data_IF_504432729040
#
_entry.id   IF_504432729040
#
_cell.length_a   1.000
_cell.length_b   1.000
_cell.length_c   1.000
_cell.angle_alpha   90.00
_cell.angle_beta   90.00
_cell.angle_gamma   90.00
#
_symmetry.space_group_name_H-M   'P 1'
#
loop_
_entity.id
_entity.type
_entity.pdbx_description
1 polymer ?
#
# COMPACT_ATOMS: atom_id res chain seq x y z
N UNK A 1 -20.54 -17.80 -8.70
CA UNK A 1 -21.34 -16.66 -8.53
C UNK A 1 -20.50 -16.19 -6.55
N UNK A 2 -20.02 -15.02 -6.89
CA UNK A 2 -19.69 -14.87 -5.40
C UNK A 2 -20.76 -14.17 -4.68
N UNK A 3 -20.47 -13.70 -3.54
CA UNK A 3 -21.51 -13.47 -2.30
C UNK A 3 -22.58 -12.04 -2.90
N UNK A 4 -21.90 -11.58 -3.90
CA UNK A 4 -22.67 -10.33 -4.40
C UNK A 4 -23.60 -10.81 -6.14
N UNK A 5 -23.42 -12.50 -5.83
CA UNK A 5 -23.92 -12.13 -7.69
C UNK A 5 -23.05 -12.01 -8.51
N UNK A 6 -21.86 -11.48 -8.48
CA UNK A 6 -20.78 -11.48 -9.85
C UNK A 6 -20.34 -12.55 -9.92
N UNK A 7 -20.14 -12.86 -11.39
CA UNK A 7 -19.28 -14.00 -11.14
C UNK A 7 -17.84 -13.39 -12.20
N UNK A 8 -16.46 -13.95 -11.59
CA UNK A 8 -15.29 -13.52 -12.10
C UNK A 8 -15.43 -13.66 -13.16
N UNK A 9 -14.39 -12.71 -14.43
CA UNK A 9 -14.85 -12.84 -15.45
C UNK A 9 -13.24 -13.26 -15.97
N UNK A 10 -13.31 -13.72 -17.31
CA UNK A 10 -12.23 -14.66 -18.11
C UNK A 10 -11.05 -13.08 -18.54
N UNK A 11 -10.42 -12.96 -17.88
CA UNK A 11 -9.31 -11.75 -18.08
C UNK A 11 -9.04 -11.43 -19.78
N UNK A 12 -9.21 -12.59 -20.52
CA UNK A 12 -9.03 -12.69 -21.97
C UNK A 12 -10.29 -12.45 -22.76
N UNK A 13 -11.53 -13.04 -22.09
CA UNK A 13 -12.43 -12.76 -23.21
C UNK A 13 -14.28 -12.54 -22.66
N UNK A 14 -13.47 -12.22 -21.38
CA UNK A 14 -15.14 -12.00 -20.36
C UNK A 14 -16.10 -12.50 -20.03
N UNK A 15 -15.92 -13.71 -20.46
CA UNK A 15 -16.75 -14.71 -20.39
C UNK A 15 -17.07 -14.82 -18.49
N UNK A 16 -18.14 -15.44 -18.25
CA UNK A 16 -17.52 -16.41 -16.38
C UNK A 16 -16.95 -17.23 -16.48
N UNK A 17 -16.60 -17.36 -15.17
CA UNK A 17 -15.67 -18.49 -14.37
C UNK A 17 -16.20 -20.15 -14.59
N UNK A 18 -15.90 -20.73 -15.38
CA UNK A 18 -16.03 -22.06 -15.53
C UNK A 18 -15.22 -22.46 -14.80
N UNK A 19 -15.75 -24.30 -14.68
CA UNK A 19 -15.28 -25.31 -13.84
C UNK A 19 -13.42 -25.65 -14.05
N UNK A 20 -12.88 -25.03 -15.43
CA UNK A 20 -11.66 -25.63 -16.03
C UNK A 20 -10.92 -23.98 -15.97
N UNK A 21 -11.22 -22.78 -15.85
CA UNK A 21 -10.43 -21.89 -15.73
C UNK A 21 -9.63 -22.02 -14.56
N UNK A 22 -8.44 -21.91 -15.34
CA UNK A 22 -6.95 -21.45 -14.88
C UNK A 22 -6.42 -20.43 -14.30
N UNK A 23 -5.88 -20.01 -13.06
CA UNK A 23 -4.90 -18.78 -12.69
C UNK A 23 -3.91 -18.72 -13.78
N UNK A 24 -3.33 -17.51 -13.77
CA UNK A 24 -1.55 -17.62 -14.32
C UNK A 24 -1.00 -17.82 -13.08
N UNK A 25 -0.16 -18.97 -13.79
CA UNK A 25 0.69 -19.82 -12.76
C UNK A 25 1.79 -18.53 -11.92
N UNK A 26 2.42 -17.49 -12.45
CA UNK A 26 3.31 -16.75 -11.99
C UNK A 26 2.69 -15.69 -11.01
N UNK A 27 1.28 -14.94 -11.51
CA UNK A 27 1.29 -14.08 -10.32
C UNK A 27 -0.19 -14.51 -9.51
N UNK A 28 -0.70 -15.80 -10.41
CA UNK A 28 -1.99 -16.19 -9.35
C UNK A 28 -3.44 -15.02 -8.93
N UNK A 29 -2.97 -13.81 -9.90
CA UNK A 29 -4.35 -12.82 -10.06
C UNK A 29 -5.49 -13.19 -10.91
N UNK A 30 -4.60 -13.57 -12.12
CA UNK A 30 -5.73 -13.35 -13.03
C UNK A 30 -6.29 -14.65 -13.80
N UNK A 31 -7.57 -14.80 -13.53
CA UNK A 31 -7.62 -16.17 -14.45
C UNK A 31 -8.28 -16.18 -15.35
N UNK A 32 -8.45 -17.36 -16.50
CA UNK A 32 -8.61 -17.61 -18.17
C UNK A 32 -9.80 -18.84 -17.74
N UNK A 33 -10.11 -19.24 -19.20
CA UNK A 33 -11.28 -20.00 -19.26
C UNK A 33 -10.27 -21.04 -20.19
N UNK A 34 -8.96 -20.61 -21.04
CA UNK A 34 -8.27 -21.33 -22.07
C UNK A 34 -6.80 -20.80 -21.88
N UNK A 35 -6.16 -21.30 -22.33
CA UNK A 35 -4.50 -21.09 -22.42
C UNK A 35 -4.58 -20.14 -23.82
N UNK A 36 -5.64 -20.05 -24.89
CA UNK A 36 -5.74 -19.12 -25.59
C UNK A 36 -6.09 -17.99 -25.42
N UNK A 37 -6.73 -17.77 -24.36
CA UNK A 37 -7.19 -16.36 -23.58
C UNK A 37 -5.87 -16.02 -22.80
N UNK A 38 -5.52 -17.11 -22.03
CA UNK A 38 -3.84 -16.07 -21.36
C UNK A 38 -3.02 -15.59 -22.69
N UNK A 39 -2.82 -16.35 -23.39
CA UNK A 39 -2.02 -16.20 -24.55
C UNK A 39 -2.13 -14.49 -24.75
N UNK A 40 -3.43 -13.82 -25.67
CA UNK A 40 -4.53 -13.18 -26.07
C UNK A 40 -4.10 -11.94 -24.89
N UNK A 41 -4.31 -12.54 -23.90
CA UNK A 41 -4.30 -11.27 -22.64
C UNK A 41 -2.50 -10.88 -21.95
N UNK A 42 -2.02 -12.03 -22.25
CA UNK A 42 -0.45 -11.92 -22.13
C UNK A 42 0.18 -10.90 -23.19
N UNK A 43 -0.13 -10.93 -24.61
CA UNK A 43 0.77 -10.01 -25.24
C UNK A 43 0.29 -8.35 -24.96
N UNK A 44 -1.36 -8.54 -24.68
CA UNK A 44 -2.33 -7.43 -25.05
C UNK A 44 -1.70 -5.91 -23.58
N UNK A 45 -1.58 -6.74 -22.07
CA UNK A 45 -1.37 -5.83 -20.89
C UNK A 45 -0.81 -6.68 -20.02
N UNK A 46 -0.79 -8.03 -19.53
CA UNK A 46 -0.95 -8.89 -18.58
C UNK A 46 0.58 -9.08 -18.42
N UNK A 47 1.33 -9.31 -19.15
CA UNK A 47 2.82 -9.11 -18.94
C UNK A 47 3.20 -7.72 -18.63
N UNK A 48 2.97 -6.53 -18.66
CA UNK A 48 3.35 -5.42 -17.81
C UNK A 48 3.52 -5.54 -16.64
N UNK A 49 1.90 -6.18 -15.94
CA UNK A 49 2.07 -6.19 -14.54
C UNK A 49 2.12 -7.55 -13.81
N UNK A 50 2.43 -8.92 -14.63
CA UNK A 50 2.09 -9.79 -13.98
C UNK A 50 3.02 -9.84 -12.80
N UNK A 51 4.69 -9.58 -13.08
CA UNK A 51 5.91 -9.10 -12.09
C UNK A 51 5.38 -8.25 -10.77
N UNK A 52 4.81 -7.34 -11.10
CA UNK A 52 3.95 -6.40 -10.14
C UNK A 52 3.45 -7.09 -8.95
N UNK A 53 2.22 -7.93 -9.53
CA UNK A 53 1.41 -8.95 -9.20
C UNK A 53 1.67 -9.82 -8.30
N UNK A 54 2.94 -10.83 -8.76
CA UNK A 54 3.68 -11.41 -8.13
C UNK A 54 4.39 -11.11 -6.84
N UNK A 55 5.15 -9.65 -6.76
CA UNK A 55 5.82 -9.18 -6.29
C UNK A 55 4.56 -8.61 -4.71
N UNK A 56 3.68 -8.07 -5.17
CA UNK A 56 2.77 -7.78 -4.15
C UNK A 56 2.26 -9.06 -3.29
N UNK A 57 2.00 -9.92 -4.45
CA UNK A 57 1.52 -11.16 -3.79
C UNK A 57 2.51 -12.00 -3.24
N UNK A 58 3.46 -12.08 -3.29
CA UNK A 58 4.53 -12.13 -2.00
C UNK A 58 4.45 -11.61 -0.70
N UNK A 59 4.81 -9.97 -1.03
CA UNK A 59 4.81 -9.11 -0.36
C UNK A 59 3.41 -9.72 0.99
N UNK A 60 1.83 -9.58 0.60
CA UNK A 60 1.14 -9.92 1.13
C UNK A 60 1.18 -11.23 2.17
N UNK A 61 1.55 -12.31 1.23
CA UNK A 61 1.68 -13.61 2.03
C UNK A 61 2.65 -13.74 3.20
N UNK A 62 3.99 -12.58 3.29
CA UNK A 62 5.06 -12.44 4.28
C UNK A 62 4.42 -11.59 5.10
N UNK A 63 3.99 -10.34 4.56
CA UNK A 63 2.86 -9.88 5.89
C UNK A 63 1.86 -10.04 6.62
N UNK A 64 1.12 -10.62 5.74
CA UNK A 64 -0.07 -11.80 6.55
C UNK A 64 1.00 -12.90 7.49
N UNK A 65 1.75 -13.46 7.26
CA UNK A 65 2.21 -14.34 8.20
C UNK A 65 3.18 -13.92 9.63
N UNK A 66 3.98 -12.59 8.86
CA UNK A 66 4.41 -11.64 9.78
C UNK A 66 3.66 -11.30 11.31
N UNK A 67 2.23 -10.66 10.72
CA UNK A 67 1.26 -10.60 11.68
C UNK A 67 0.82 -11.27 12.72
N UNK A 68 0.27 -12.16 12.26
CA UNK A 68 0.13 -13.93 12.61
C UNK A 68 1.35 -14.26 13.65
N UNK A 69 2.78 -13.89 13.14
CA UNK A 69 3.70 -14.76 14.28
C UNK A 69 4.00 -13.72 15.43
N UNK A 70 3.47 -12.79 15.65
CA UNK A 70 3.67 -11.40 16.24
C UNK A 70 3.12 -12.47 18.12
N UNK A 71 3.77 -12.12 18.96
CA UNK A 71 3.56 -12.35 20.40
C UNK A 71 2.31 -11.98 20.89
N UNK A 72 1.84 -12.81 21.36
CA UNK A 72 0.39 -12.10 22.24
C UNK A 72 -0.07 -10.90 22.91
N UNK A 73 1.33 -10.87 23.81
CA UNK A 73 1.73 -9.95 24.25
C UNK A 73 2.25 -8.37 23.89
N UNK A 74 2.73 -8.50 22.85
CA UNK A 74 2.73 -7.42 22.10
C UNK A 74 2.07 -7.04 21.14
N UNK A 75 1.19 -7.80 20.73
CA UNK A 75 0.04 -7.53 20.06
C UNK A 75 -0.94 -6.55 21.11
N UNK A 76 -1.48 -7.31 22.22
CA UNK A 76 -2.72 -6.71 22.70
C UNK A 76 -2.14 -5.36 23.63
N UNK A 77 -0.51 -5.54 23.68
CA UNK A 77 0.10 -3.69 24.35
C UNK A 77 -0.45 -3.13 23.34
N UNK A 78 -0.01 -3.37 21.95
CA UNK A 78 -0.16 -2.39 20.55
C UNK A 78 -1.67 -2.01 20.65
N UNK A 79 -2.36 -3.09 20.72
CA UNK A 79 -3.91 -2.98 20.37
C UNK A 79 -4.18 -1.61 21.35
N UNK A 80 -3.94 -1.69 22.67
CA UNK A 80 -4.48 -1.01 23.90
C UNK A 80 -3.66 0.34 23.75
N UNK A 81 -2.28 0.59 22.99
CA UNK A 81 -1.64 1.84 23.48
C UNK A 81 -2.40 2.44 21.83
N UNK A 82 -2.61 2.05 20.79
CA UNK A 82 -3.29 2.30 19.70
C UNK A 82 -4.29 2.53 18.91
N UNK A 83 -5.26 2.03 19.28
CA UNK A 83 -6.53 1.40 19.57
C UNK A 83 -6.49 1.21 17.97
N UNK A 84 -5.69 0.56 17.04
CA UNK A 84 -5.37 -0.08 15.49
C UNK A 84 -5.63 -1.39 15.91
N UNK A 85 -6.41 -1.77 15.09
CA UNK A 85 -6.16 -3.40 14.92
C UNK A 85 -5.69 -3.94 13.57
N UNK A 86 -4.33 -4.58 13.78
CA UNK A 86 -3.71 -5.35 12.52
C UNK A 86 -4.10 -5.36 11.31
N UNK A 87 -5.52 -6.08 11.31
CA UNK A 87 -5.51 -6.26 10.08
C UNK A 87 -5.64 -4.92 8.97
N UNK A 88 -6.23 -3.61 9.68
CA UNK A 88 -6.12 -2.09 9.12
C UNK A 88 -5.00 -1.63 9.12
N UNK A 89 -3.89 -1.91 9.45
CA UNK A 89 -2.42 -1.73 9.16
C UNK A 89 -1.58 -2.02 8.22
N UNK A 90 -2.23 -3.02 7.27
CA UNK A 90 -2.04 -3.36 6.30
C UNK A 90 -1.46 -2.88 5.17
N UNK A 91 0.12 -2.96 4.83
CA UNK A 91 0.51 -1.93 3.76
C UNK A 91 0.85 -2.57 2.03
N UNK A 92 0.32 -4.03 2.35
CA UNK A 92 -0.11 -4.73 0.84
C UNK A 92 -0.90 -3.65 0.01
N UNK A 93 -1.94 -3.08 0.22
CA UNK A 93 -2.80 -2.62 -1.22
C UNK A 93 -1.85 -0.92 -1.34
N UNK A 94 -0.92 -0.56 -0.33
CA UNK A 94 -0.45 0.64 -0.47
C UNK A 94 0.93 0.25 -1.40
N UNK A 95 1.19 -0.98 -1.14
CA UNK A 95 2.42 -1.54 -1.95
C UNK A 95 2.02 -2.21 -3.53
N UNK A 96 1.02 -2.47 -3.44
CA UNK A 96 0.25 -2.80 -4.47
C UNK A 96 0.25 -1.75 -6.13
N UNK A 97 -0.44 -0.74 -5.21
CA UNK A 97 -0.69 0.45 -5.85
C UNK A 97 1.24 1.16 -6.19
N UNK A 98 1.75 1.72 -5.46
CA UNK A 98 3.51 1.77 -5.90
C UNK A 98 3.57 0.66 -6.91
N UNK A 99 3.80 -0.56 -6.72
CA UNK A 99 4.38 -1.53 -7.87
C UNK A 99 3.75 -1.53 -9.41
N UNK A 100 2.03 -0.56 -9.33
CA UNK A 100 1.29 -0.57 -10.32
C UNK A 100 2.00 1.01 -10.96
N UNK A 101 2.78 1.67 -10.07
CA UNK A 101 3.12 2.83 -10.49
C UNK A 101 2.25 4.32 -10.62
N UNK A 102 0.85 3.82 -9.61
CA UNK A 102 -0.18 4.81 -9.49
C UNK A 102 -0.11 5.63 -7.97
N UNK A 103 0.57 5.03 -7.37
CA UNK A 103 1.74 5.70 -5.99
C UNK A 103 3.04 5.96 -6.26
N UNK A 104 3.53 7.08 -5.76
CA UNK A 104 5.03 7.59 -6.10
C UNK A 104 5.41 7.21 -4.74
N UNK A 105 4.63 6.60 -3.91
CA UNK A 105 5.35 6.52 -2.19
C UNK A 105 4.68 6.01 -1.59
N UNK A 106 4.90 5.13 -0.49
CA UNK A 106 4.36 4.58 0.86
C UNK A 106 5.10 4.77 2.01
N UNK A 107 4.25 5.27 2.70
CA UNK A 107 4.81 5.53 4.51
C UNK A 107 4.45 4.18 5.22
N UNK A 108 5.15 3.79 5.97
CA UNK A 108 4.59 2.18 6.62
C UNK A 108 4.22 2.71 8.10
N UNK A 109 3.46 4.20 8.56
CA UNK A 109 3.12 5.05 9.60
C UNK A 109 2.97 4.48 10.37
N UNK A 110 1.92 3.64 10.83
CA UNK A 110 1.76 2.58 11.74
C UNK A 110 2.38 1.71 12.04
N UNK A 111 3.88 1.25 11.67
CA UNK A 111 4.47 0.75 12.21
C UNK A 111 5.47 0.68 12.97
N UNK A 112 5.18 0.22 14.39
CA UNK A 112 5.71 0.77 15.70
C UNK A 112 7.59 0.69 15.57
N UNK A 113 8.57 2.09 15.96
CA UNK A 113 9.97 1.48 15.87
C UNK A 113 10.05 -0.25 16.34
N UNK A 114 10.11 -0.65 17.34
CA UNK A 114 10.57 -2.16 17.81
C UNK A 114 10.15 -2.81 16.56
N UNK A 115 9.43 -2.89 15.75
CA UNK A 115 8.94 -3.74 14.97
C UNK A 115 9.60 -3.50 13.40
N UNK A 116 10.01 -2.54 13.39
CA UNK A 116 10.36 -2.12 12.05
C UNK A 116 11.87 -3.00 11.46
N UNK A 117 12.59 -3.16 12.13
CA UNK A 117 13.82 -3.98 12.02
C UNK A 117 13.21 -5.43 11.33
N UNK A 118 12.79 -6.16 12.11
CA UNK A 118 12.12 -7.52 12.05
C UNK A 118 10.66 -7.65 10.62
N UNK A 119 10.28 -6.39 10.28
CA UNK A 119 9.70 -5.76 9.29
C UNK A 119 10.61 -6.20 7.59
N UNK A 120 11.47 -5.17 8.10
CA UNK A 120 12.12 -5.00 6.95
C UNK A 120 12.95 -6.65 6.51
N UNK A 121 13.56 -7.43 7.34
CA UNK A 121 13.82 -9.01 7.15
C UNK A 121 12.83 -9.87 7.10
N UNK A 122 11.83 -9.90 7.48
CA UNK A 122 10.75 -10.90 7.26
C UNK A 122 9.74 -10.49 6.41
N UNK A 123 9.67 -9.35 6.00
CA UNK A 123 8.66 -8.84 4.90
C UNK A 123 9.28 -8.08 4.01
N UNK A 124 9.73 -7.12 3.78
CA UNK A 124 9.77 -6.14 2.71
C UNK A 124 11.00 -6.87 1.95
N UNK A 125 12.38 -7.03 2.70
CA UNK A 125 13.34 -7.89 1.85
C UNK A 125 13.29 -9.36 0.87
N UNK A 126 12.15 -10.03 1.38
CA UNK A 126 12.35 -11.38 0.98
C UNK A 126 11.00 -11.41 0.00
N UNK A 127 10.20 -10.39 -0.03
CA UNK A 127 9.43 -10.12 -1.12
C UNK A 127 9.44 -10.31 -2.03
N UNK A 128 10.78 -9.64 -2.51
CA UNK A 128 11.44 -9.15 -3.79
C UNK A 128 10.81 -7.81 -4.26
N UNK A 129 10.30 -7.04 -2.86
CA UNK A 129 9.84 -5.38 -3.67
C UNK A 129 10.82 -4.33 -3.92
N UNK A 130 12.50 -4.52 -3.11
CA UNK A 130 13.22 -4.25 -3.57
C UNK A 130 14.56 -4.41 -4.67
N UNK A 131 14.04 -5.70 -5.13
CA UNK A 131 14.58 -6.30 -6.20
C UNK A 131 13.71 -6.36 -7.65
N UNK A 132 12.45 -5.28 -7.39
CA UNK A 132 11.88 -5.21 -8.42
C UNK A 132 12.26 -4.02 -9.50
N UNK A 133 12.81 -4.31 -10.47
CA UNK A 133 12.80 -3.46 -11.53
C UNK A 133 12.40 -3.56 -12.70
N UNK A 134 11.16 -2.82 -12.57
CA UNK A 134 10.10 -2.96 -13.51
C UNK A 134 10.38 -1.57 -14.49
N UNK A 135 11.63 -1.47 -15.12
CA UNK A 135 11.50 -0.12 -15.69
C UNK A 135 10.92 0.36 -16.83
N UNK A 136 9.45 0.29 -16.60
CA UNK A 136 8.18 0.86 -16.79
C UNK A 136 7.60 1.49 -15.95
N UNK A 137 7.51 0.79 -14.58
CA UNK A 137 6.69 1.25 -13.71
C UNK A 137 6.74 1.20 -12.55
N UNK A 138 8.02 0.72 -12.24
CA UNK A 138 8.57 1.32 -10.67
C UNK A 138 9.69 0.79 -10.46
N UNK A 139 10.35 1.36 -9.71
CA UNK A 139 12.08 0.95 -9.23
C UNK A 139 11.56 1.32 -8.06
N UNK A 140 11.40 0.56 -6.46
CA UNK A 140 11.18 0.97 -5.66
C UNK A 140 12.52 0.97 -4.59
N UNK A 141 12.43 1.60 -4.07
CA UNK A 141 14.10 1.66 -2.72
C UNK A 141 13.61 1.98 -1.85
N UNK A 142 13.76 1.70 -0.37
CA UNK A 142 13.83 1.95 0.72
C UNK A 142 14.45 3.33 1.55
N UNK A 143 14.01 4.32 2.49
CA UNK A 143 13.99 5.31 2.82
C UNK A 143 13.55 5.27 4.36
N UNK A 144 14.31 6.48 5.21
CA UNK A 144 13.68 6.57 6.69
C UNK A 144 13.44 8.05 6.33
N UNK A 145 12.75 8.24 7.20
CA UNK A 145 12.51 9.72 7.36
C UNK A 145 13.94 10.17 8.68
N UNK A 146 14.63 10.87 8.44
CA UNK A 146 15.70 10.91 9.58
C UNK A 146 15.08 12.49 9.85
N UNK A 147 15.86 12.19 11.75
CA UNK A 147 15.50 13.64 12.24
C UNK A 147 14.03 13.46 12.47
N UNK A 148 13.53 14.91 13.44
CA UNK A 148 12.64 14.99 13.50
C UNK A 148 11.72 15.72 12.95
N UNK A 149 10.42 15.47 12.42
CA UNK A 149 9.96 15.86 10.99
C UNK A 149 7.76 15.68 11.66
N UNK A 150 7.51 16.54 11.61
CA UNK A 150 6.25 16.21 12.09
C UNK A 150 4.98 17.74 11.23
N UNK A 151 3.63 17.01 11.13
CA UNK A 151 2.89 18.10 10.83
C UNK A 151 2.53 18.93 11.75
N UNK A 152 1.51 19.75 11.14
CA UNK A 152 1.06 20.71 12.01
C UNK A 152 0.01 20.32 12.93
N UNK A 153 -0.85 18.94 12.21
CA UNK A 153 -1.60 18.06 13.47
C UNK A 153 -1.05 17.42 14.26
N UNK A 154 0.32 18.03 15.08
CA UNK A 154 1.17 17.05 15.30
C UNK A 154 1.31 15.37 15.24
N UNK A 155 1.24 14.79 14.09
CA UNK A 155 1.70 13.92 13.48
C UNK A 155 3.09 14.06 13.43
N UNK A 156 3.64 12.53 14.21
CA UNK A 156 4.99 12.57 14.52
C UNK A 156 5.27 11.63 13.03
N UNK A 157 6.25 11.75 12.19
CA UNK A 157 6.83 11.05 10.95
C UNK A 157 7.85 10.22 11.43
N UNK A 158 8.77 10.43 11.85
CA UNK A 158 10.41 10.23 12.38
C UNK A 158 11.01 9.42 12.90
N UNK A 159 11.86 8.61 11.89
CA UNK A 159 12.13 7.35 11.90
C UNK A 159 11.11 6.04 11.23
N UNK A 160 10.03 7.06 10.40
CA UNK A 160 9.24 5.93 9.72
C UNK A 160 9.60 6.02 8.12
N UNK A 161 9.41 4.53 7.36
CA UNK A 161 9.93 3.75 6.76
C UNK A 161 8.78 4.10 5.37
N UNK A 162 9.68 4.06 4.44
CA UNK A 162 9.19 4.74 3.37
C UNK A 162 9.53 3.96 1.80
N UNK A 163 8.39 3.47 1.51
CA UNK A 163 8.79 2.91 0.14
C UNK A 163 8.78 3.44 -1.09
N UNK A 164 9.89 4.03 -2.10
CA UNK A 164 9.60 4.87 -3.18
C UNK A 164 9.75 4.22 -4.53
N UNK A 165 8.91 4.87 -5.30
CA UNK A 165 9.34 4.77 -6.67
C UNK A 165 10.41 5.75 -7.34
N UNK A 166 11.34 5.67 -7.27
CA UNK A 166 12.72 6.10 -7.87
C UNK A 166 12.52 6.38 -9.16
N UNK A 167 11.94 5.88 -9.95
CA UNK A 167 11.36 6.61 -11.20
C UNK A 167 10.74 7.85 -11.59
N UNK A 168 10.21 8.50 -10.13
CA UNK A 168 9.60 10.18 -10.20
C UNK A 168 11.16 10.72 -9.32
N UNK A 169 12.17 10.94 -10.50
CA UNK A 169 13.13 11.44 -9.95
C UNK A 169 12.62 13.32 -9.18
N UNK A 170 11.42 14.16 -10.06
CA UNK A 170 10.96 15.16 -9.37
C UNK A 170 10.11 15.04 -7.16
N UNK A 171 9.69 14.09 -7.81
CA UNK A 171 8.99 13.75 -6.23
C UNK A 171 9.54 13.48 -5.71
N UNK A 172 10.65 12.46 -5.90
CA UNK A 172 11.76 12.26 -4.97
C UNK A 172 12.61 13.33 -4.46
N UNK A 173 13.13 13.94 -5.27
CA UNK A 173 13.33 14.95 -4.64
C UNK A 173 12.83 16.06 -3.91
N UNK A 174 11.90 16.73 -3.99
CA UNK A 174 10.66 17.03 -3.31
C UNK A 174 10.83 16.31 -1.68
N UNK A 175 10.47 15.35 -1.68
CA UNK A 175 10.06 14.44 -0.15
C UNK A 175 11.52 14.35 0.00
N UNK A 176 12.57 14.23 -0.74
CA UNK A 176 14.11 14.39 0.20
C UNK A 176 13.97 15.67 0.84
N UNK A 177 13.40 16.73 0.05
CA UNK A 177 13.82 18.31 1.02
C UNK A 177 12.52 17.96 1.91
N UNK A 178 11.52 17.87 1.89
CA UNK A 178 10.15 18.13 2.61
C UNK A 178 10.43 16.92 4.09
N UNK A 179 10.60 15.79 3.57
CA UNK A 179 10.80 14.63 4.51
C UNK A 179 11.73 14.40 4.67
N UNK A 180 12.83 15.01 4.85
CA UNK A 180 14.30 14.58 5.15
C UNK A 180 14.31 13.09 5.05
N UNK A 181 14.20 12.27 3.54
CA UNK A 181 14.32 10.83 3.59
C UNK A 181 15.79 10.84 3.10
N UNK A 182 16.64 9.53 4.11
CA UNK A 182 17.72 9.19 3.53
C UNK A 182 17.26 7.84 3.45
N UNK A 183 18.47 6.78 2.20
CA UNK A 183 18.58 5.83 1.42
C UNK A 183 18.45 4.72 2.99
N UNK A 184 18.14 3.64 3.30
CA UNK A 184 18.51 3.02 4.82
C UNK A 184 19.25 2.49 4.57
N UNK A 185 19.71 2.16 3.03
CA UNK A 185 21.69 1.51 3.68
C UNK A 185 22.69 2.87 3.97
N UNK A 186 22.50 3.87 4.05
CA UNK A 186 23.37 4.69 4.66
C UNK A 186 23.03 4.75 6.03
N UNK A 187 21.25 5.26 5.97
CA UNK A 187 21.41 5.24 7.47
C UNK A 187 21.89 4.27 8.60
N UNK A 188 21.90 3.08 8.19
CA UNK A 188 22.02 1.81 8.95
C UNK A 188 23.53 1.88 8.86
N UNK A 189 24.78 2.09 8.03
CA UNK A 189 26.10 2.25 7.99
C UNK A 189 26.74 3.82 8.82
N UNK A 190 25.84 4.48 9.12
CA UNK A 190 26.39 5.74 10.18
C UNK A 190 26.53 5.07 12.04
N UNK A 191 27.29 5.53 12.47
CA UNK A 191 27.09 4.93 13.99
C UNK A 191 26.13 5.55 14.57
N UNK A 192 25.12 6.00 14.07
CA UNK A 192 23.82 6.54 14.37
C UNK A 192 22.50 5.62 14.75
N UNK A 193 22.79 4.97 13.80
CA UNK A 193 21.83 3.98 12.78
C UNK A 193 21.09 3.09 14.13
N UNK A 194 21.24 3.09 15.35
CA UNK A 194 20.57 2.40 16.48
C UNK A 194 19.23 3.52 17.27
N UNK A 195 19.98 4.86 16.75
CA UNK A 195 18.53 5.76 16.91
C UNK A 195 17.91 6.32 16.18
N UNK A 196 18.06 5.95 15.10
CA UNK A 196 17.05 6.31 13.83
C UNK A 196 15.96 5.29 13.20
N UNK A 197 16.58 3.88 13.93
CA UNK A 197 14.74 2.82 13.70
C UNK A 197 14.17 2.32 15.01
N UNK A 198 14.87 2.92 16.06
CA UNK A 198 14.51 2.59 17.77
C UNK A 198 13.52 3.95 18.20
N UNK A 199 13.54 5.03 17.43
CA UNK A 199 12.67 5.98 17.61
C UNK A 199 12.42 6.51 18.99
N UNK A 200 14.48 6.44 19.94
CA UNK A 200 14.42 6.84 20.91
C UNK A 200 15.16 7.62 21.44
N UNK A 201 16.26 8.50 20.73
CA UNK A 201 16.90 9.03 20.73
C UNK A 201 17.40 10.45 20.10
N UNK A 202 16.42 11.09 19.84
CA UNK A 202 16.46 12.42 19.21
C UNK A 202 16.55 13.51 20.55
N UNK A 203 17.70 13.78 20.75
CA UNK A 203 18.00 14.99 21.81
C UNK A 203 16.81 16.27 21.64
N UNK A 204 16.06 16.03 22.33
CA UNK A 204 14.58 16.81 22.85
C UNK A 204 14.98 18.35 22.47
N UNK A 205 15.97 19.05 22.24
CA UNK A 205 16.91 20.30 22.34
C UNK A 205 16.82 20.81 20.49
N UNK A 206 16.45 19.75 19.51
CA UNK A 206 16.03 20.50 18.26
C UNK A 206 15.17 20.91 17.80
N UNK A 207 14.57 21.85 16.60
CA UNK A 207 12.94 22.25 16.41
C UNK A 207 12.88 20.98 15.31
N UNK A 208 11.71 20.69 15.75
CA UNK A 208 11.22 19.73 14.36
C UNK A 208 10.71 20.44 13.02
N UNK A 209 10.94 19.75 12.48
CA UNK A 209 10.96 19.98 10.73
C UNK A 209 9.45 19.64 10.38
N UNK A 210 8.75 21.01 10.69
CA UNK A 210 7.03 20.88 10.35
C UNK A 210 6.63 21.26 8.46
N UNK A 211 5.78 19.75 7.95
CA UNK A 211 5.79 19.78 6.92
C UNK A 211 4.26 19.60 6.30
N UNK A 212 4.13 20.35 5.10
CA UNK A 212 2.61 20.70 5.48
C UNK A 212 1.84 19.61 5.13
N UNK A 213 0.61 19.23 5.66
CA UNK A 213 -0.38 18.37 5.34
C UNK A 213 -0.77 17.87 3.63
N UNK A 214 -0.90 19.23 2.90
CA UNK A 214 -0.30 19.31 1.69
C UNK A 214 0.50 18.47 0.55
N UNK A 215 1.50 18.99 0.98
CA UNK A 215 2.49 18.47 0.26
C UNK A 215 2.92 17.02 1.03
N UNK A 216 2.79 16.38 2.54
CA UNK A 216 2.54 15.35 2.40
C UNK A 216 1.23 14.23 1.70
N UNK A 217 0.04 14.93 1.55
CA UNK A 217 -0.52 13.68 0.58
C UNK A 217 -0.63 14.05 -0.68
N UNK A 218 0.02 14.82 -1.29
CA UNK A 218 0.61 14.67 -2.52
C UNK A 218 1.91 14.39 -2.67
N UNK A 219 3.01 13.56 -2.01
CA UNK A 219 3.84 12.91 -2.03
C UNK A 219 2.88 11.74 -1.86
N UNK A 220 1.94 11.20 -1.49
CA UNK A 220 1.34 10.20 -0.92
C UNK A 220 0.25 9.70 -1.97
N UNK A 221 0.08 10.56 -2.78
CA UNK A 221 -0.55 10.52 -3.59
C UNK A 221 -2.29 10.40 -3.20
N UNK A 222 -2.52 11.07 -1.88
CA UNK A 222 -3.46 11.32 -1.45
C UNK A 222 -4.52 12.37 -1.97
N UNK A 223 -5.88 12.26 -2.63
CA UNK A 223 -6.82 13.50 -3.01
C UNK A 223 -6.96 14.70 -2.27
N UNK A 224 -7.18 14.12 -1.18
CA UNK A 224 -7.19 15.43 -0.22
C UNK A 224 -6.14 15.35 1.19
N UNK A 225 -5.66 16.89 1.57
CA UNK A 225 -4.66 16.44 2.80
C UNK A 225 -5.91 16.99 3.88
N UNK A 226 -5.93 17.01 5.40
CA UNK A 226 -6.52 16.86 6.41
C UNK A 226 -6.79 18.27 7.09
N UNK A 227 -5.27 19.46 6.13
CA UNK A 227 -5.81 20.79 6.67
C UNK A 227 -6.61 21.08 6.01
N UNK A 228 -7.28 20.89 4.57
CA UNK A 228 -8.34 20.80 4.20
C UNK A 228 -10.17 21.08 4.55
N UNK A 229 -10.00 19.78 5.46
CA UNK A 229 -11.09 19.59 5.66
C UNK A 229 -11.29 20.25 7.17
N UNK A 230 -11.01 21.22 7.59
CA UNK A 230 -11.44 21.71 8.99
C UNK A 230 -12.55 22.03 8.92
N UNK A 231 -13.38 21.79 10.07
CA UNK A 231 -14.89 22.41 10.52
C UNK A 231 -15.98 21.33 9.70
N UNK A 232 -15.60 20.68 9.03
CA UNK A 232 -16.66 20.12 8.29
C UNK A 232 -17.00 18.56 8.57
N UNK A 233 -18.09 17.74 8.07
CA UNK A 233 -18.89 16.45 8.85
C UNK A 233 -17.31 15.51 7.58
N UNK A 234 -16.86 14.70 8.75
CA UNK A 234 -15.22 13.85 7.71
C UNK A 234 -16.08 12.49 7.71
N UNK A 235 -15.54 11.87 6.72
CA UNK A 235 -15.83 10.33 6.19
C UNK A 235 -14.13 9.84 6.13
N UNK A 236 -14.41 8.50 6.40
CA UNK A 236 -13.19 7.63 6.11
C UNK A 236 -13.48 7.09 4.54
N UNK A 237 -12.51 7.05 3.62
CA UNK A 237 -12.85 6.42 2.44
C UNK A 237 -12.08 5.15 2.86
N UNK A 238 -12.86 3.91 2.22
CA UNK A 238 -11.79 2.90 2.22
C UNK A 238 -11.94 2.42 0.29
N UNK A 239 -10.61 2.12 0.16
CA UNK A 239 -10.93 1.11 -1.30
C UNK A 239 -10.77 -0.30 -1.33
N UNK A 240 -11.28 -1.18 -1.48
CA UNK A 240 -11.24 -2.84 -1.43
C UNK A 240 -11.10 -3.59 -2.49
N UNK A 241 -10.33 -4.44 -2.53
CA UNK A 241 -10.41 -5.58 -3.00
C UNK A 241 -11.32 -6.63 -3.35
N UNK A 242 -12.20 -6.66 -4.40
CA UNK A 242 -13.44 -7.48 -4.66
C UNK A 242 -12.67 -9.15 -4.92
N UNK A 243 -12.20 -9.91 -3.85
CA UNK A 243 -12.11 -10.60 -3.84
C UNK A 243 -12.84 -12.08 -4.28
N UNK A 244 -13.98 -11.83 -5.33
CA UNK A 244 -14.60 -13.20 -5.42
C UNK A 244 -14.16 -14.47 -4.82
N UNK A 245 -14.77 -15.39 -4.55
CA UNK A 245 -14.95 -16.64 -3.92
C UNK A 245 -13.20 -16.96 -4.46
N UNK A 246 -12.41 -16.76 -3.72
CA UNK A 246 -11.15 -17.10 -3.84
C UNK A 246 -10.38 -18.75 -2.80
N UNK A 247 -11.66 -18.89 -2.13
CA UNK A 247 -11.49 -20.31 -1.18
C UNK A 247 -12.99 -20.66 -1.61
N UNK A 248 -12.06 -22.20 -1.57
CA UNK A 248 -14.20 -23.06 -1.51
C UNK A 248 -13.98 -23.19 -0.10
N UNK A 249 -14.02 -22.15 0.34
CA UNK A 249 -14.24 -21.87 2.23
C UNK A 249 -16.09 -21.44 2.16
N UNK A 250 -16.70 -22.14 3.33
CA UNK A 250 -17.80 -21.83 3.41
C UNK A 250 -17.94 -20.05 4.17
N UNK A 251 -17.11 -19.31 3.99
CA UNK A 251 -16.87 -18.06 5.07
C UNK A 251 -17.53 -17.48 3.76
N UNK A 252 -18.40 -16.57 3.64
CA UNK A 252 -18.31 -15.11 2.93
C UNK A 252 -17.26 -14.78 2.48
N UNK A 253 -17.00 -14.30 1.31
CA UNK A 253 -15.94 -13.48 0.96
C UNK A 253 -16.13 -11.73 1.36
N UNK A 254 -15.12 -11.76 2.29
CA UNK A 254 -15.12 -10.38 2.85
C UNK A 254 -13.93 -9.92 1.61
N UNK A 255 -14.56 -8.49 1.41
CA UNK A 255 -13.93 -7.45 0.31
C UNK A 255 -12.71 -6.89 1.81
N UNK A 256 -11.41 -7.00 0.75
CA UNK A 256 -10.19 -6.37 2.04
C UNK A 256 -9.87 -5.21 1.16
N UNK A 257 -9.71 -4.50 2.38
CA UNK A 257 -9.00 -3.34 2.49
C UNK A 257 -7.73 -3.24 1.94
N UNK A 258 -7.47 -2.36 1.39
CA UNK A 258 -6.40 -1.99 0.12
C UNK A 258 -5.66 -0.68 0.59
N UNK A 259 -6.36 0.41 0.82
CA UNK A 259 -5.93 1.27 1.71
C UNK A 259 -7.32 2.52 2.22
N UNK A 260 -6.86 3.08 3.23
CA UNK A 260 -7.97 4.22 3.64
C UNK A 260 -7.34 5.43 4.15
N UNK A 261 -8.21 6.66 3.83
CA UNK A 261 -8.23 7.85 4.22
C UNK A 261 -9.13 8.56 4.71
N UNK A 262 -9.09 9.92 5.22
CA UNK A 262 -10.21 10.45 5.77
C UNK A 262 -10.26 11.75 4.63
N UNK A 263 -11.31 12.07 4.51
CA UNK A 263 -12.03 13.33 3.57
C UNK A 263 -13.05 14.02 4.28
N UNK A 264 -13.59 15.38 3.73
CA UNK A 264 -14.59 15.83 3.89
C UNK A 264 -16.00 15.40 3.04
N UNK A 265 -17.00 15.28 2.88
CA UNK A 265 -18.14 15.18 2.19
C UNK A 265 -18.13 15.77 0.68
N UNK A 266 -17.11 17.31 0.70
CA UNK A 266 -17.59 18.19 -0.03
C UNK A 266 -16.18 17.67 -1.09
N UNK A 267 -15.26 16.69 -0.87
CA UNK A 267 -14.15 15.68 -1.31
C UNK A 267 -14.75 15.07 -2.26
N UNK A 268 -16.21 14.36 -2.16
CA UNK A 268 -16.40 13.23 -3.24
C UNK A 268 -16.14 13.74 -4.30
N UNK A 269 -16.07 14.53 -5.34
CA UNK A 269 -15.35 14.52 -6.58
C UNK A 269 -13.90 14.29 -6.44
N UNK A 270 -13.56 14.74 -5.85
CA UNK A 270 -11.73 14.88 -6.18
C UNK A 270 -11.48 12.76 -5.42
N UNK A 271 -11.86 12.81 -4.60
CA UNK A 271 -12.21 11.21 -4.12
C UNK A 271 -12.50 10.01 -5.22
N UNK A 272 -13.76 10.34 -6.06
CA UNK A 272 -14.33 9.91 -6.91
C UNK A 272 -13.26 9.49 -8.24
N UNK A 273 -12.57 11.16 -8.94
CA UNK A 273 -11.63 10.97 -9.66
C UNK A 273 -10.45 9.74 -9.17
N UNK A 274 -9.99 10.16 -8.38
CA UNK A 274 -9.03 9.29 -7.34
C UNK A 274 -9.48 8.14 -7.66
N UNK A 275 -10.29 7.37 -7.17
CA UNK A 275 -10.89 6.02 -7.44
C UNK A 275 -10.95 5.38 -9.06
N UNK A 276 -11.34 6.29 -9.82
CA UNK A 276 -11.54 5.93 -11.14
C UNK A 276 -10.39 5.73 -11.50
N UNK A 277 -9.19 6.99 -11.55
CA UNK A 277 -7.75 6.20 -11.79
C UNK A 277 -7.40 5.55 -11.47
N UNK A 278 -7.41 4.92 -10.35
CA UNK A 278 -6.87 3.53 -9.87
C UNK A 278 -7.40 2.38 -10.59
N UNK A 279 -9.09 2.41 -10.75
CA UNK A 279 -9.85 1.30 -10.94
C UNK A 279 -9.56 1.42 -12.69
N UNK A 280 -9.55 1.98 -13.48
CA UNK A 280 -9.20 2.91 -14.55
C UNK A 280 -7.63 1.27 -15.28
N UNK A 281 -6.78 1.69 -14.37
CA UNK A 281 -5.82 0.69 -14.18
C UNK A 281 -6.15 -0.64 -14.23
N UNK A 282 -6.75 -1.40 -13.19
CA UNK A 282 -6.76 -2.66 -13.13
C UNK A 282 -8.18 -3.09 -14.09
N UNK A 283 -8.81 -2.31 -14.47
CA UNK A 283 -10.33 -2.72 -15.02
C UNK A 283 -9.44 -3.30 -16.86
N UNK A 284 -8.29 -1.84 -17.17
CA UNK A 284 -7.60 -2.27 -18.76
C UNK A 284 -6.97 -3.45 -18.43
N UNK A 285 -6.85 -3.71 -17.46
CA UNK A 285 -5.78 -5.17 -17.48
C UNK A 285 -6.35 -6.85 -16.87
N UNK A 286 -7.99 -6.42 -16.09
CA UNK A 286 -8.61 -7.49 -15.99
C UNK A 286 -8.18 -8.20 -14.63
N UNK A 287 -7.43 -7.43 -13.77
CA UNK A 287 -6.84 -8.34 -12.84
C UNK A 287 -7.28 -8.05 -11.56
N UNK A 288 -7.66 -6.97 -11.32
CA UNK A 288 -8.07 -6.97 -9.91
C UNK A 288 -9.68 -5.43 -9.96
N UNK A 289 -10.38 -6.15 -9.15
CA UNK A 289 -11.64 -5.51 -9.24
C UNK A 289 -12.17 -4.25 -7.87
N UNK A 290 -11.73 -3.28 -7.93
CA UNK A 290 -11.79 -2.11 -6.93
C UNK A 290 -13.61 -1.93 -6.86
N UNK A 291 -13.32 -1.27 -5.34
CA UNK A 291 -14.81 -1.10 -4.86
C UNK A 291 -14.09 0.26 -3.69
N UNK A 292 -15.43 1.08 -3.84
CA UNK A 292 -14.65 2.31 -2.56
C UNK A 292 -16.18 2.51 -1.91
N UNK A 293 -15.71 2.75 -1.05
CA UNK A 293 -16.97 3.11 0.03
C UNK A 293 -16.57 4.22 1.66
N UNK A 294 -17.52 5.04 1.30
CA UNK A 294 -17.10 6.06 2.26
C UNK A 294 -18.13 5.85 3.55
N UNK A 295 -17.72 6.19 4.46
CA UNK A 295 -18.49 5.58 5.92
C UNK A 295 -17.77 7.16 6.75
N UNK A 296 -19.33 7.75 7.32
CA UNK A 296 -19.25 9.00 8.35
C UNK A 296 -18.61 8.81 9.32
N UNK A 297 -17.45 9.48 10.38
CA UNK A 297 -17.02 9.44 10.98
C UNK A 297 -17.52 10.29 12.38
#
# INVERSE_FOLDING_TARGET
MDANGRASLCAGCRAPRGPNAARCSRCKWVWYCSKACQRVHWTRRHRSMCASLQVAGAFRALEQKWWRTRPLREMHAFVTQSGLQPESMRFFGEVLFLLSGLKPMVMLSNLPAPWRSSFITDVIAPSGVLSHADQAQCTPALYVISGRVETPAEYDMSGDLMLVNTNREELLALAVANLRLRPLHDALSSASAEVSLYGGGHAHDKPAHVVREEDVARLLDYPVALSECKGDSMVEVGYFLDEGDCSGSSVKPQDRLLTSYCASEKHAPRVRAHFERYTSYFQASGAIHLKCAMTSL
#
